data_IF_848712976601
#
_entry.id   IF_848712976601
#
_cell.length_a   1.000
_cell.length_b   1.000
_cell.length_c   1.000
_cell.angle_alpha   90.00
_cell.angle_beta   90.00
_cell.angle_gamma   90.00
#
_symmetry.space_group_name_H-M   'P 1'
#
loop_
_entity.id
_entity.type
_entity.pdbx_description
1 polymer ?
#
# COMPACT_ATOMS: atom_id res chain seq x y z
N UNK A 1 -20.06 4.88 -6.44
CA UNK A 1 -18.71 4.79 -6.03
C UNK A 1 -18.59 3.55 -4.85
N UNK A 2 -18.10 2.17 -5.04
CA UNK A 2 -17.97 1.23 -4.63
C UNK A 2 -17.08 1.50 -3.08
N UNK A 3 -16.03 2.73 -3.11
CA UNK A 3 -15.51 3.15 -2.28
C UNK A 3 -16.45 3.11 -1.02
N UNK A 4 -16.23 3.08 0.11
CA UNK A 4 -17.17 3.31 1.55
C UNK A 4 -17.04 4.66 2.06
N UNK A 5 -16.09 5.27 1.91
CA UNK A 5 -15.59 6.17 2.70
C UNK A 5 -14.10 6.72 2.42
N UNK A 6 -14.08 7.99 3.72
CA UNK A 6 -12.16 8.03 3.70
C UNK A 6 -12.20 8.70 4.88
N UNK A 7 -11.42 9.23 5.09
CA UNK A 7 -10.63 10.14 6.22
C UNK A 7 -10.09 10.89 6.36
N UNK A 8 -11.15 11.93 7.07
CA UNK A 8 -10.54 13.25 7.76
C UNK A 8 -10.48 13.64 8.73
N UNK A 9 -9.43 15.19 8.83
CA UNK A 9 -9.06 15.50 10.48
C UNK A 9 -10.32 16.30 11.10
N UNK A 10 -10.17 15.22 12.00
CA UNK A 10 -11.51 15.47 13.24
C UNK A 10 -11.61 17.26 13.66
N UNK A 11 -10.80 17.73 13.55
CA UNK A 11 -10.89 19.73 13.43
C UNK A 11 -9.84 20.20 12.43
N UNK A 12 -10.57 21.18 11.96
CA UNK A 12 -9.67 21.85 10.68
C UNK A 12 -8.49 22.89 11.60
N UNK A 13 -8.55 22.59 12.73
CA UNK A 13 -8.10 23.71 13.74
C UNK A 13 -7.07 22.69 14.49
N UNK A 14 -6.20 23.10 14.79
CA UNK A 14 -4.40 22.52 15.86
C UNK A 14 -4.78 21.82 16.53
N UNK A 15 -6.21 21.50 16.97
CA UNK A 15 -6.21 20.94 18.20
C UNK A 15 -6.29 18.90 18.04
N UNK A 16 -6.07 18.53 17.34
CA UNK A 16 -5.98 16.57 17.05
C UNK A 16 -5.31 16.87 15.61
N UNK A 17 -4.33 15.88 15.78
CA UNK A 17 -4.03 14.79 15.01
C UNK A 17 -5.37 13.72 14.18
N UNK A 18 -5.86 13.57 14.68
CA UNK A 18 -6.75 12.35 14.91
C UNK A 18 -7.55 12.23 13.15
N UNK A 19 -8.02 11.36 12.67
CA UNK A 19 -8.25 10.66 11.40
C UNK A 19 -10.20 10.50 11.80
N UNK A 20 -11.02 10.81 10.88
CA UNK A 20 -12.04 10.18 11.20
C UNK A 20 -12.94 9.41 10.17
N UNK A 21 -13.43 8.56 9.77
CA UNK A 21 -14.17 7.95 8.59
C UNK A 21 -15.39 8.33 8.73
N UNK A 22 -15.73 9.24 7.30
CA UNK A 22 -16.88 9.42 7.38
C UNK A 22 -16.93 8.64 5.32
N UNK A 23 -18.21 8.92 5.66
CA UNK A 23 -19.05 8.09 4.39
C UNK A 23 -18.67 9.03 3.27
N UNK A 24 -18.61 8.78 1.66
CA UNK A 24 -18.30 9.35 0.76
C UNK A 24 -19.33 10.43 0.44
N UNK A 25 -20.55 10.31 0.93
CA UNK A 25 -21.61 11.37 0.49
C UNK A 25 -21.31 12.50 1.65
N UNK A 26 -20.37 12.18 2.47
CA UNK A 26 -20.13 13.41 3.81
C UNK A 26 -18.26 14.15 3.63
N UNK A 27 -18.16 13.78 2.74
CA UNK A 27 -16.11 13.93 2.12
C UNK A 27 -16.62 15.12 1.63
N UNK A 28 -15.79 16.37 1.66
CA UNK A 28 -15.58 17.27 0.73
C UNK A 28 -15.32 17.17 -0.43
N UNK A 29 -15.81 17.78 -1.82
CA UNK A 29 -15.95 17.14 -3.28
C UNK A 29 -13.88 17.28 -3.94
N UNK A 30 -13.23 17.71 -2.91
CA UNK A 30 -11.88 17.93 -3.19
C UNK A 30 -10.76 17.81 -2.47
N UNK A 31 -9.35 17.65 -2.89
CA UNK A 31 -8.48 17.35 -2.05
C UNK A 31 -8.26 15.69 -1.33
N UNK A 32 -9.39 14.95 -1.68
CA UNK A 32 -9.21 13.90 -1.55
C UNK A 32 -8.63 12.61 -2.47
N UNK A 33 -7.44 11.56 -2.47
CA UNK A 33 -6.75 10.73 -3.62
C UNK A 33 -7.29 9.90 -2.76
N UNK A 34 -7.48 8.46 -3.74
CA UNK A 34 -8.02 7.37 -3.58
C UNK A 34 -6.75 6.45 -3.29
N UNK A 35 -6.96 6.13 -2.24
CA UNK A 35 -5.04 5.62 -1.94
C UNK A 35 -5.29 3.66 -1.71
N UNK A 36 -4.43 3.11 -1.93
CA UNK A 36 -4.13 1.51 -1.42
C UNK A 36 -3.94 1.29 -0.20
N UNK A 37 -4.31 0.66 0.66
CA UNK A 37 -3.55 0.07 1.79
C UNK A 37 -2.64 -0.41 2.00
N UNK A 38 -1.68 -1.26 1.01
CA UNK A 38 -0.26 -2.02 0.57
C UNK A 38 -0.72 -0.89 -0.69
N UNK A 39 0.57 -0.32 -0.51
CA UNK A 39 1.63 0.79 -1.40
C UNK A 39 1.61 -0.24 -2.36
N UNK A 40 1.56 0.61 -3.78
CA UNK A 40 1.89 0.30 -5.23
C UNK A 40 3.55 0.14 -5.73
N UNK A 41 4.13 0.05 -4.64
CA UNK A 41 5.72 -0.18 -4.45
C UNK A 41 6.04 -1.53 -3.76
N UNK A 42 4.73 -2.02 -3.39
CA UNK A 42 5.00 -3.82 -2.05
C UNK A 42 5.50 -4.55 -3.41
N UNK A 43 4.98 -4.77 -4.26
CA UNK A 43 4.99 -5.84 -5.53
C UNK A 43 6.89 -5.70 -5.71
N UNK A 44 7.11 -4.35 -5.67
CA UNK A 44 8.48 -4.15 -6.27
C UNK A 44 9.29 -4.51 -5.69
N UNK A 45 8.97 -4.46 -3.97
CA UNK A 45 10.48 -5.14 -2.75
C UNK A 45 10.13 -6.17 -2.65
N UNK A 46 8.86 -7.01 -2.71
CA UNK A 46 8.66 -8.01 -2.66
C UNK A 46 8.86 -9.04 -3.86
N UNK A 47 9.46 -8.72 -5.03
CA UNK A 47 10.14 -9.48 -5.88
C UNK A 47 11.67 -8.94 -6.19
N UNK A 48 12.13 -8.10 -5.78
CA UNK A 48 13.17 -7.54 -5.44
C UNK A 48 13.49 -8.50 -4.18
N UNK A 49 13.36 -8.98 -3.18
CA UNK A 49 13.26 -10.04 -2.20
C UNK A 49 13.58 -11.64 -2.91
N UNK A 50 12.44 -11.53 -3.39
CA UNK A 50 12.06 -12.95 -4.15
C UNK A 50 13.68 -13.42 -4.86
N UNK A 51 14.38 -12.56 -5.60
CA UNK A 51 15.71 -12.56 -6.22
C UNK A 51 17.09 -12.62 -5.49
N UNK A 52 16.91 -11.28 -4.74
CA UNK A 52 18.04 -10.99 -4.24
C UNK A 52 18.04 -12.02 -2.31
N UNK A 53 17.31 -12.12 -1.93
CA UNK A 53 17.07 -12.85 -1.08
C UNK A 53 17.26 -12.29 0.04
N UNK A 54 16.84 -10.75 0.67
CA UNK A 54 16.85 -10.22 1.37
C UNK A 54 15.33 -9.26 1.67
N UNK A 55 15.40 -9.69 3.20
CA UNK A 55 14.01 -9.35 3.84
C UNK A 55 14.41 -7.65 4.08
N UNK A 56 12.64 -7.13 4.05
CA UNK A 56 13.10 -5.68 4.24
C UNK A 56 13.34 -5.28 5.93
N UNK A 57 14.38 -4.33 6.11
CA UNK A 57 14.80 -4.00 7.51
C UNK A 57 14.93 -3.04 7.81
N UNK A 58 14.66 -2.42 8.50
CA UNK A 58 15.38 -0.46 8.88
C UNK A 58 16.40 -0.91 9.69
N UNK A 59 16.91 -2.34 10.03
CA UNK A 59 18.19 -2.14 11.26
C UNK A 59 19.04 -3.99 10.45
N UNK A 60 19.94 -3.27 9.68
CA UNK A 60 20.69 -4.21 9.14
C UNK A 60 19.99 -4.75 8.21
N UNK A 61 20.97 -6.17 7.23
CA UNK A 61 20.50 -6.58 6.74
C UNK A 61 19.87 -8.08 7.21
N UNK A 62 18.79 -8.71 6.81
CA UNK A 62 18.34 -9.73 7.26
C UNK A 62 18.05 -10.82 5.69
N UNK A 63 19.02 -11.43 5.74
CA UNK A 63 18.97 -12.50 5.30
C UNK A 63 17.97 -13.66 5.05
N UNK A 64 16.75 -13.99 3.60
CA UNK A 64 15.98 -14.79 3.47
C UNK A 64 16.34 -16.66 3.49
N UNK A 65 15.34 -17.01 4.37
CA UNK A 65 15.99 -18.66 4.39
C UNK A 65 15.30 -19.57 3.68
N UNK A 66 14.22 -18.58 2.53
CA UNK A 66 13.57 -19.90 1.63
C UNK A 66 14.46 -19.54 0.70
N UNK A 67 14.75 -20.33 -0.44
CA UNK A 67 15.47 -20.49 -1.36
C UNK A 67 14.85 -19.35 -2.79
N UNK A 68 15.74 -18.95 -3.45
CA UNK A 68 15.23 -17.70 -3.90
C UNK A 68 14.93 -18.23 -5.60
N UNK A 69 13.92 -16.85 -5.99
CA UNK A 69 14.28 -17.10 -7.38
C UNK A 69 15.16 -16.79 -8.35
N UNK A 70 14.98 -17.65 -9.26
CA UNK A 70 15.91 -16.90 -10.68
C UNK A 70 15.10 -15.85 -11.36
N UNK A 71 16.40 -14.76 -11.13
CA UNK A 71 15.76 -13.58 -11.96
C UNK A 71 14.87 -13.75 -13.40
N UNK A 72 15.68 -14.15 -14.18
CA UNK A 72 15.31 -14.67 -15.37
C UNK A 72 13.75 -15.51 -15.78
N UNK A 73 14.08 -16.42 -15.04
CA UNK A 73 12.28 -16.76 -14.63
C UNK A 73 11.22 -16.15 -14.27
N UNK A 74 11.76 -15.57 -13.13
CA UNK A 74 10.73 -14.11 -12.63
C UNK A 74 10.31 -13.76 -13.47
N UNK A 75 11.20 -12.61 -14.65
CA UNK A 75 11.09 -11.68 -15.59
C UNK A 75 10.36 -12.65 -16.66
N UNK A 76 10.48 -13.43 -17.35
CA UNK A 76 9.92 -14.03 -18.20
C UNK A 76 8.34 -14.94 -17.20
N UNK A 77 7.98 -15.29 -16.09
CA UNK A 77 6.73 -15.63 -15.59
C UNK A 77 6.09 -14.56 -14.94
N UNK A 78 6.43 -13.43 -14.54
CA UNK A 78 5.69 -12.44 -14.49
C UNK A 78 4.30 -12.10 -14.63
N UNK A 79 4.78 -11.88 -15.91
CA UNK A 79 3.82 -11.35 -17.24
C UNK A 79 2.92 -12.44 -17.92
N UNK A 80 3.39 -13.98 -17.51
CA UNK A 80 3.19 -15.30 -18.27
C UNK A 80 1.45 -15.12 -18.19
N UNK A 81 0.76 -15.25 -18.94
CA UNK A 81 -0.86 -15.62 -18.68
C UNK A 81 -1.12 -17.07 -18.14
N UNK A 82 -1.85 -17.27 -16.88
CA UNK A 82 -2.16 -18.40 -16.51
C UNK A 82 -2.89 -19.07 -17.82
N UNK A 83 -2.82 -20.87 -17.22
CA UNK A 83 -3.58 -21.64 -18.30
C UNK A 83 -5.63 -21.23 -18.81
N UNK A 84 -5.79 -21.45 -19.61
CA UNK A 84 -7.01 -21.48 -19.90
C UNK A 84 -7.78 -22.21 -19.17
N UNK A 85 -8.65 -22.24 -18.58
CA UNK A 85 -9.60 -23.26 -17.88
C UNK A 85 -9.12 -23.17 -16.52
N UNK A 86 -8.28 -22.78 -16.11
CA UNK A 86 -7.98 -22.55 -14.75
C UNK A 86 -9.23 -21.78 -13.80
N UNK A 87 -9.79 -22.52 -12.63
CA UNK A 87 -10.40 -21.43 -11.64
C UNK A 87 -9.69 -20.85 -10.61
N UNK A 88 -9.55 -19.47 -11.28
CA UNK A 88 -8.88 -18.35 -10.16
C UNK A 88 -9.98 -17.61 -10.06
N UNK A 89 -9.80 -17.44 -8.45
CA UNK A 89 -10.68 -15.96 -7.87
C UNK A 89 -10.85 -15.06 -8.65
N UNK A 90 -11.96 -14.65 -8.54
CA UNK A 90 -12.24 -13.09 -9.21
C UNK A 90 -12.34 -11.76 -8.56
N UNK A 91 -11.27 -11.05 -8.87
CA UNK A 91 -10.76 -10.13 -8.02
C UNK A 91 -11.60 -8.53 -8.31
N UNK A 92 -11.67 -8.87 -9.89
CA UNK A 92 -13.00 -7.77 -9.75
C UNK A 92 -14.39 -8.21 -10.13
N UNK A 93 -15.37 -7.72 -9.12
CA UNK A 93 -16.55 -7.92 -9.32
C UNK A 93 -17.08 -7.11 -11.12
N UNK A 94 -17.67 -7.90 -12.01
CA UNK A 94 -18.35 -6.82 -12.68
C UNK A 94 -20.08 -6.43 -12.06
N UNK A 95 -19.43 -5.74 -11.05
CA UNK A 95 -20.33 -5.09 -10.03
C UNK A 95 -21.42 -4.19 -11.00
N UNK A 96 -22.26 -4.47 -11.29
CA UNK A 96 -23.23 -3.99 -12.23
C UNK A 96 -23.25 -2.07 -11.02
N UNK A 97 -22.91 -1.97 -9.77
CA UNK A 97 -23.33 -1.30 -8.97
C UNK A 97 -22.22 -0.37 -9.19
N UNK A 98 -20.79 -0.42 -9.93
CA UNK A 98 -19.61 -0.14 -10.08
C UNK A 98 -19.73 1.33 -11.06
N UNK A 99 -20.30 2.37 -10.31
CA UNK A 99 -20.43 3.54 -11.01
C UNK A 99 -19.37 4.31 -10.88
N UNK A 100 -18.52 5.05 -12.12
CA UNK A 100 -17.77 5.64 -12.44
C UNK A 100 -16.75 5.58 -13.18
N UNK A 101 -16.93 3.95 -13.38
CA UNK A 101 -15.71 3.14 -14.32
C UNK A 101 -15.47 4.04 -15.61
N UNK A 102 -14.65 4.10 -16.11
CA UNK A 102 -14.46 5.12 -17.37
C UNK A 102 -14.74 3.69 -18.73
N UNK A 103 -15.41 4.16 -19.14
CA UNK A 103 -16.31 3.69 -20.55
C UNK A 103 -14.91 2.54 -21.30
N UNK A 104 -13.75 3.33 -21.45
CA UNK A 104 -12.89 2.64 -22.14
C UNK A 104 -12.16 1.84 -21.21
N UNK A 105 -12.19 1.48 -19.55
CA UNK A 105 -11.39 0.66 -18.51
C UNK A 105 -11.61 -0.66 -19.23
N UNK A 106 -10.05 -0.99 -19.42
CA UNK A 106 -10.01 -2.77 -20.02
C UNK A 106 -9.19 -3.51 -18.68
N UNK A 107 -10.58 -4.48 -18.22
CA UNK A 107 -9.27 -5.33 -17.08
C UNK A 107 -7.77 -5.45 -17.17
N UNK A 108 -7.09 -5.51 -16.24
CA UNK A 108 -5.94 -6.00 -16.33
C UNK A 108 -5.68 -7.46 -16.72
N UNK A 109 -4.45 -8.02 -17.67
CA UNK A 109 -4.28 -9.18 -18.13
C UNK A 109 -4.19 -10.70 -16.97
N UNK A 110 -5.09 -11.48 -17.14
CA UNK A 110 -4.70 -12.60 -16.24
C UNK A 110 -3.25 -13.08 -15.75
N UNK A 111 -2.51 -11.88 -15.37
CA UNK A 111 -1.27 -12.90 -15.04
C UNK A 111 -1.19 -12.33 -13.96
N UNK A 112 0.28 -12.63 -13.07
CA UNK A 112 0.49 -12.53 -11.88
C UNK A 112 0.54 -11.48 -11.57
N UNK A 113 1.15 -10.28 -12.55
CA UNK A 113 1.37 -8.90 -12.49
C UNK A 113 0.08 -8.31 -12.24
N UNK A 114 -1.18 -8.75 -13.29
CA UNK A 114 -2.61 -7.68 -13.65
C UNK A 114 -3.23 -7.67 -12.39
N UNK A 115 -3.14 -9.48 -11.80
CA UNK A 115 -4.07 -9.86 -10.97
C UNK A 115 -3.08 -9.52 -9.51
N UNK A 116 -1.91 -9.11 -8.95
CA UNK A 116 -1.80 -8.34 -8.08
C UNK A 116 -2.10 -6.88 -7.97
N UNK A 117 -1.66 -6.56 -9.20
CA UNK A 117 -2.18 -5.11 -9.44
C UNK A 117 -3.87 -4.95 -8.87
N UNK A 118 -4.50 -5.73 -10.05
CA UNK A 118 -6.20 -5.55 -9.10
C UNK A 118 -6.44 -5.77 -7.85
N UNK A 119 -5.67 -6.39 -7.58
CA UNK A 119 -5.83 -7.04 -6.09
C UNK A 119 -5.55 -6.10 -4.85
N UNK A 120 -4.52 -4.95 -5.31
CA UNK A 120 -3.97 -3.86 -4.39
C UNK A 120 -5.69 -2.80 -4.36
N UNK A 121 -5.75 -2.68 -5.92
CA UNK A 121 -7.20 -1.90 -6.41
C UNK A 121 -6.65 -1.31 -7.79
N UNK A 122 -7.88 -1.39 -8.35
CA UNK A 122 -7.88 -0.81 -9.88
C UNK A 122 -9.73 -0.11 -9.96
N UNK A 123 -10.13 0.00 -11.31
CA UNK A 123 -11.56 0.60 -11.36
C UNK A 123 -12.54 -0.95 -10.97
N UNK A 124 -11.70 -2.26 -11.51
CA UNK A 124 -12.52 -3.14 -11.40
C UNK A 124 -12.38 -3.66 -9.82
N UNK A 125 -11.52 -3.73 -8.96
CA UNK A 125 -11.88 -3.43 -7.37
C UNK A 125 -11.30 -2.49 -6.91
N UNK A 126 -12.14 -1.53 -6.70
CA UNK A 126 -12.73 -0.06 -6.06
C UNK A 126 -12.72 -0.52 -4.00
N UNK A 127 -13.43 -1.60 -4.03
CA UNK A 127 -13.81 -1.91 -2.68
C UNK A 127 -12.50 -1.70 -1.96
N UNK A 128 -11.04 -2.23 -2.54
CA UNK A 128 -10.27 -2.19 -1.74
C UNK A 128 -9.20 -0.90 -1.04
N UNK A 129 -9.83 -0.17 -2.14
CA UNK A 129 -9.49 1.91 -1.93
C UNK A 129 -10.49 2.25 -1.17
N UNK A 130 -9.71 3.02 -0.54
CA UNK A 130 -10.06 4.28 0.45
C UNK A 130 -9.72 5.27 0.01
N UNK A 131 -9.93 6.50 0.71
CA UNK A 131 -9.80 7.88 0.10
C UNK A 131 -9.69 8.53 1.56
N UNK A 132 -7.75 9.00 0.89
CA UNK A 132 -7.54 10.11 2.09
C UNK A 132 -6.88 11.48 1.77
N UNK A 133 -7.17 12.42 2.59
CA UNK A 133 -6.43 13.61 2.28
C UNK A 133 -4.85 13.28 1.65
N UNK A 134 -4.46 14.28 0.16
CA UNK A 134 -3.11 13.82 -0.42
C UNK A 134 -1.88 13.90 0.35
N UNK A 135 -1.94 14.72 1.42
CA UNK A 135 -0.56 14.80 2.11
C UNK A 135 -0.85 13.56 3.23
N UNK A 136 -1.69 13.18 3.81
CA UNK A 136 -1.34 12.19 4.57
C UNK A 136 -1.34 10.73 3.64
N UNK A 137 -1.56 11.03 2.58
CA UNK A 137 -1.67 9.65 1.26
C UNK A 137 0.41 9.80 1.02
N UNK A 138 0.90 10.77 1.20
CA UNK A 138 1.74 11.21 0.64
C UNK A 138 3.35 10.51 1.47
N UNK A 139 2.56 11.06 3.01
CA UNK A 139 3.80 10.70 4.18
C UNK A 139 3.21 9.28 4.45
N UNK A 140 1.67 8.74 4.09
CA UNK A 140 1.78 7.02 4.41
C UNK A 140 2.82 6.42 3.11
N UNK A 141 3.14 6.90 2.07
CA UNK A 141 3.93 6.57 0.84
C UNK A 141 5.17 6.24 0.94
N UNK A 142 5.88 7.23 1.97
CA UNK A 142 7.04 7.50 2.68
C UNK A 142 6.95 6.68 3.28
N UNK A 143 5.94 6.30 4.13
CA UNK A 143 6.89 5.18 5.71
C UNK A 143 6.69 3.66 4.49
N UNK A 144 6.13 3.21 3.78
CA UNK A 144 5.59 2.29 3.33
C UNK A 144 6.93 2.10 2.40
N UNK A 145 7.49 2.87 2.01
CA UNK A 145 8.80 2.64 1.04
C UNK A 145 10.11 2.96 2.06
N UNK A 146 9.83 2.75 3.15
CA UNK A 146 10.45 2.82 4.30
C UNK A 146 11.77 4.14 4.57
N UNK A 147 10.85 4.94 3.60
CA UNK A 147 11.41 6.47 3.42
C UNK A 147 11.22 7.76 5.06
N UNK A 148 12.05 8.28 5.77
CA UNK A 148 11.64 9.02 6.52
C UNK A 148 10.85 10.45 6.03
N UNK A 149 9.68 10.78 6.42
CA UNK A 149 9.30 11.84 5.89
C UNK A 149 9.92 13.47 6.42
N UNK A 150 10.46 13.12 7.24
CA UNK A 150 11.28 14.27 7.70
C UNK A 150 12.95 13.40 8.11
N UNK A 151 14.07 13.31 7.23
CA UNK A 151 15.05 13.32 7.18
C UNK A 151 15.73 13.52 8.71
N UNK A 152 16.93 13.09 9.47
CA UNK A 152 17.34 13.66 10.41
C UNK A 152 17.54 15.06 10.27
N UNK A 153 18.68 15.26 9.12
CA UNK A 153 19.32 16.70 9.09
C UNK A 153 18.51 17.62 8.61
N UNK A 154 17.27 16.96 7.90
CA UNK A 154 16.19 18.14 7.55
C UNK A 154 15.64 18.68 8.82
N UNK A 155 15.25 17.48 9.34
CA UNK A 155 14.36 18.41 10.97
C UNK A 155 15.50 19.24 11.38
N UNK A 156 16.81 18.99 11.96
CA UNK A 156 17.56 19.77 12.52
C UNK A 156 18.00 21.24 11.78
N UNK A 157 17.75 21.28 10.49
CA UNK A 157 17.67 22.66 10.02
C UNK A 157 16.52 23.55 9.77
N UNK A 158 15.40 22.61 10.10
CA UNK A 158 13.76 22.87 10.18
C UNK A 158 13.71 23.64 11.93
N UNK A 159 14.55 23.14 12.47
CA UNK A 159 14.65 23.89 14.00
C UNK A 159 15.38 24.71 14.19
N UNK A 160 16.41 24.68 13.76
CA UNK A 160 17.32 25.79 13.55
C UNK A 160 16.71 27.04 13.04
N UNK A 161 16.12 27.23 11.62
CA UNK A 161 15.31 28.04 11.50
C UNK A 161 14.29 28.81 11.93
N UNK A 162 13.54 27.32 12.40
CA UNK A 162 12.58 27.96 13.06
C UNK A 162 12.54 28.36 14.58
N UNK A 163 13.67 28.23 15.46
CA UNK A 163 14.24 28.95 16.59
C UNK A 163 14.73 30.22 16.82
N UNK A 164 15.58 30.60 15.16
CA UNK A 164 15.54 31.56 14.44
C UNK A 164 14.69 32.70 14.08
N UNK A 165 13.05 32.03 14.12
CA UNK A 165 12.29 32.98 14.03
C UNK A 165 10.89 32.48 12.61
N UNK A 166 11.59 31.63 11.61
CA UNK A 166 11.42 31.13 10.66
C UNK A 166 9.48 30.31 10.85
N UNK A 167 8.99 31.25 10.73
CA UNK A 167 7.36 30.23 11.04
C UNK A 167 7.21 29.29 10.08
N UNK A 168 7.30 29.43 8.73
CA UNK A 168 7.33 28.27 8.00
C UNK A 168 8.30 27.07 8.21
N UNK A 169 9.48 27.17 9.01
CA UNK A 169 10.27 25.99 8.73
C UNK A 169 9.49 25.29 10.55
N UNK A 170 8.95 25.79 11.44
CA UNK A 170 8.06 25.82 12.95
C UNK A 170 6.34 24.62 12.11
N UNK A 171 6.57 25.59 10.98
CA UNK A 171 5.12 24.80 10.42
C UNK A 171 5.11 23.33 9.68
N UNK A 172 6.38 23.44 9.26
CA UNK A 172 6.88 22.35 8.23
C UNK A 172 7.00 20.87 9.19
N UNK A 173 7.73 21.27 10.26
CA UNK A 173 8.00 20.46 11.42
C UNK A 173 6.45 19.97 11.77
N UNK A 174 5.62 20.66 12.31
CA UNK A 174 4.22 19.98 13.06
C UNK A 174 3.35 19.67 11.74
N UNK A 175 3.17 19.79 10.38
CA UNK A 175 2.66 19.08 9.80
C UNK A 175 3.22 17.69 9.09
N UNK A 176 4.12 17.80 9.44
CA UNK A 176 4.76 16.48 9.22
C UNK A 176 4.67 15.72 10.21
N UNK A 177 4.94 16.04 11.47
CA UNK A 177 4.12 14.88 12.68
C UNK A 177 3.38 14.89 13.09
N UNK A 178 1.95 15.64 12.74
CA UNK A 178 0.33 15.48 12.24
C UNK A 178 0.13 14.46 11.51
N UNK A 179 0.75 14.43 10.50
CA UNK A 179 0.35 13.68 9.35
C UNK A 179 1.18 12.32 9.71
N UNK A 180 1.76 12.36 10.05
CA UNK A 180 2.80 10.79 10.44
C UNK A 180 1.34 10.19 11.57
N UNK A 181 1.20 11.22 12.66
CA UNK A 181 0.00 10.47 13.23
C UNK A 181 -1.62 10.17 12.82
N UNK A 182 -1.72 11.36 12.40
CA UNK A 182 -3.10 11.09 11.03
C UNK A 182 -2.56 9.69 10.32
N UNK A 183 -1.69 9.12 9.91
CA UNK A 183 -1.33 7.94 8.93
C UNK A 183 -1.96 6.62 10.03
N UNK A 184 -1.06 6.47 11.49
CA UNK A 184 -0.86 5.77 12.57
C UNK A 184 -2.50 5.23 12.77
N UNK A 185 -3.27 6.56 13.32
CA UNK A 185 -4.57 6.87 13.68
C UNK A 185 -5.23 5.82 12.82
N UNK A 186 -5.52 6.49 11.47
CA UNK A 186 -6.90 5.84 10.34
C UNK A 186 -6.28 4.11 10.22
N UNK A 187 -4.65 4.01 10.37
CA UNK A 187 -4.26 2.55 9.87
C UNK A 187 -4.36 1.57 10.87
N UNK A 188 -4.79 2.12 12.15
CA UNK A 188 -5.42 1.57 13.18
C UNK A 188 -7.08 1.48 13.37
N UNK A 189 -7.37 2.18 12.61
CA UNK A 189 -9.44 2.32 12.05
C UNK A 189 -9.75 0.79 11.73
N UNK A 190 -11.19 0.65 12.19
CA UNK A 190 -11.92 -0.54 12.21
C UNK A 190 -12.39 -1.06 11.06
N UNK A 191 -12.26 0.03 10.03
CA UNK A 191 -12.83 0.07 8.66
C UNK A 191 -11.87 0.03 7.99
N UNK A 192 -10.35 0.63 7.88
CA UNK A 192 -8.84 0.35 7.41
C UNK A 192 -8.52 -0.70 7.36
N UNK A 193 -8.74 -1.33 8.82
CA UNK A 193 -8.40 -3.17 9.18
C UNK A 193 -9.49 -4.26 8.46
N UNK A 194 -10.73 -3.62 7.91
CA UNK A 194 -11.26 -4.27 7.44
C UNK A 194 -11.07 -4.51 5.74
N UNK A 195 -10.37 -3.37 5.18
CA UNK A 195 -9.57 -3.28 3.95
C UNK A 195 -8.27 -4.27 3.91
N UNK A 196 -7.43 -3.69 5.11
CA UNK A 196 -6.42 -4.47 4.72
C UNK A 196 -6.46 -5.93 5.04
N UNK A 197 -7.38 -6.38 5.50
CA UNK A 197 -7.36 -8.04 5.72
C UNK A 197 -7.87 -8.64 4.45
N UNK A 198 -8.93 -7.73 3.96
CA UNK A 198 -9.14 -8.32 2.34
C UNK A 198 -8.30 -8.02 1.61
N UNK A 199 -7.71 -7.27 1.32
CA UNK A 199 -6.37 -6.42 0.47
C UNK A 199 -5.46 -8.38 0.75
N UNK A 200 -4.92 -8.32 1.92
CA UNK A 200 -3.60 -9.35 2.62
C UNK A 200 -4.52 -10.77 2.22
N UNK A 201 -5.74 -11.22 2.04
CA UNK A 201 -6.28 -12.24 1.94
C UNK A 201 -6.48 -12.17 0.68
N UNK A 202 -6.30 -11.27 -0.47
CA UNK A 202 -6.61 -11.55 -2.15
C UNK A 202 -5.21 -11.56 -2.23
N UNK A 203 -4.47 -10.89 -1.51
CA UNK A 203 -2.80 -11.15 -2.08
C UNK A 203 -2.07 -12.40 -1.49
N UNK A 204 -2.48 -12.57 -0.40
CA UNK A 204 -2.04 -14.13 -0.36
C UNK A 204 -2.77 -15.12 -1.05
N UNK A 205 -3.70 -14.92 -1.53
CA UNK A 205 -4.16 -16.01 -2.32
C UNK A 205 -3.82 -15.79 -3.72
N UNK A 206 -3.74 -14.70 -4.20
CA UNK A 206 -2.67 -14.79 -6.21
C UNK A 206 -1.55 -15.18 -5.37
N UNK A 207 -0.70 -15.23 -4.19
CA UNK A 207 0.45 -15.85 -4.41
C UNK A 207 0.31 -17.17 -4.59
N UNK A 208 -0.40 -17.72 -3.79
CA UNK A 208 -0.84 -18.91 -3.90
C UNK A 208 -1.40 -19.79 -5.38
N UNK A 209 -2.04 -19.07 -6.01
CA UNK A 209 -2.32 -19.19 -7.43
C UNK A 209 -1.00 -19.42 -8.23
N UNK A 210 -0.37 -18.50 -7.52
CA UNK A 210 1.17 -18.67 -8.70
C UNK A 210 2.02 -19.49 -8.55
N UNK A 211 1.82 -19.92 -6.93
CA UNK A 211 2.94 -21.37 -6.76
C UNK A 211 2.01 -22.42 -7.43
N UNK A 212 1.19 -22.33 -7.40
CA UNK A 212 0.21 -23.49 -8.11
C UNK A 212 0.02 -23.77 -9.76
N UNK A 213 0.43 -22.47 -10.17
CA UNK A 213 -0.08 -22.77 -11.47
C UNK A 213 1.23 -22.12 -12.18
N UNK A 214 2.34 -21.91 -11.76
CA UNK A 214 3.17 -20.72 -12.73
C UNK A 214 4.73 -21.69 -11.84
N UNK A 215 5.10 -23.03 -12.69
CA UNK A 215 5.74 -24.12 -11.96
C UNK A 215 7.38 -23.03 -12.02
N UNK A 216 7.48 -22.23 -13.37
CA UNK A 216 8.82 -21.71 -12.90
C UNK A 216 9.05 -20.27 -11.98
N UNK A 217 7.91 -20.07 -11.12
CA UNK A 217 7.58 -19.30 -9.76
C UNK A 217 7.53 -20.06 -8.61
N UNK A 218 7.42 -21.55 -9.04
CA UNK A 218 7.54 -22.43 -7.20
C UNK A 218 8.14 -22.12 -6.45
N UNK A 219 7.82 -21.99 -5.20
CA UNK A 219 8.71 -21.45 -4.15
C UNK A 219 8.15 -19.75 -3.31
N UNK A 220 7.33 -19.28 -4.30
CA UNK A 220 7.20 -17.82 -4.15
C UNK A 220 6.53 -17.61 -3.02
N UNK A 221 5.76 -18.66 -2.58
CA UNK A 221 4.28 -18.29 -1.23
C UNK A 221 5.99 -18.24 -0.51
N UNK A 222 6.36 -19.23 -0.53
CA UNK A 222 7.54 -19.69 1.37
C UNK A 222 8.10 -18.03 1.46
N UNK A 223 8.85 -17.48 0.46
CA UNK A 223 8.88 -15.94 0.64
C UNK A 223 8.28 -15.46 0.98
N UNK A 224 6.98 -14.89 0.42
CA UNK A 224 6.06 -14.33 0.86
C UNK A 224 5.61 -14.17 2.24
N UNK A 225 5.63 -15.36 3.10
CA UNK A 225 4.96 -15.72 4.44
C UNK A 225 5.94 -15.35 5.00
N UNK A 226 7.31 -14.98 4.86
CA UNK A 226 8.69 -14.41 5.28
C UNK A 226 8.67 -12.75 4.79
N UNK A 227 8.22 -12.71 4.53
CA UNK A 227 8.42 -11.00 3.23
C UNK A 227 7.44 -10.29 3.89
N UNK A 228 5.87 -11.25 4.32
CA UNK A 228 4.75 -10.11 4.88
C UNK A 228 5.11 -9.42 6.52
N UNK A 229 5.02 -10.21 7.03
CA UNK A 229 5.20 -9.92 8.38
C UNK A 229 6.37 -9.38 8.86
N UNK A 230 7.71 -9.37 7.95
CA UNK A 230 8.89 -8.38 8.20
C UNK A 230 8.70 -7.06 7.26
N UNK A 231 8.06 -7.24 6.59
CA UNK A 231 7.47 -5.74 5.75
C UNK A 231 6.81 -4.67 6.79
N UNK A 232 5.66 -5.73 7.18
CA UNK A 232 4.84 -4.39 8.04
C UNK A 232 5.24 -4.27 9.36
N UNK A 233 6.59 -4.91 9.82
CA UNK A 233 7.25 -4.53 10.61
C UNK A 233 8.20 -3.46 10.62
N UNK A 234 9.08 -3.70 9.56
CA UNK A 234 10.01 -2.47 9.17
C UNK A 234 9.06 -1.25 8.94
N UNK A 235 7.53 -1.44 8.88
CA UNK A 235 7.30 -0.15 8.26
C UNK A 235 6.20 0.68 8.99
N UNK A 236 6.12 -0.21 10.12
CA UNK A 236 5.85 0.22 11.87
C UNK A 236 7.12 0.57 12.61
N UNK A 237 8.14 0.08 12.57
CA UNK A 237 9.65 1.15 12.83
C UNK A 237 10.09 2.09 12.12
N UNK A 238 9.56 2.51 11.08
CA UNK A 238 10.24 3.32 10.08
C UNK A 238 9.84 4.93 10.71
N UNK A 239 8.44 4.84 11.41
CA UNK A 239 7.90 6.08 11.73
C UNK A 239 8.32 6.61 13.17
#
# INVERSE_FOLDING_TARGET
MLVNGGYDAVSAICTSPALTFLKVADLPKKAFQTEHFFEVQFPKTFLETCVIGLLPSIIGQIKLQAPMLNEALLLASWNKKYATGIALNTFYETDSRLKGVPGKYVPPSNTPSGRLMTVLGDWGNMENLLLVKSHVNWVKGQLFSLNNPMAEGKLKTNIAEALAGDKGSAMKIETVLKHVFSVFDYLNDATAKIVERKTLNAITQEITNIENHIPELKGIKAIFDKFMPTYKAAVLKKA
#
